data_IF_871711273356
#
_entry.id   IF_871711273356
#
_cell.length_a   1.000
_cell.length_b   1.000
_cell.length_c   1.000
_cell.angle_alpha   90.00
_cell.angle_beta   90.00
_cell.angle_gamma   90.00
#
_symmetry.space_group_name_H-M   'P 1'
#
loop_
_entity.id
_entity.type
_entity.pdbx_description
1 polymer ?
#
# COMPACT_ATOMS: atom_id res chain seq x y z
N UNK A 1 19.68 -27.59 -19.32
CA UNK A 1 20.24 -26.81 -19.96
C UNK A 1 20.32 -25.28 -19.28
N UNK A 2 21.70 -25.05 -18.84
CA UNK A 2 21.67 -23.36 -18.41
C UNK A 2 21.32 -22.33 -19.24
N UNK A 3 20.35 -21.56 -19.71
CA UNK A 3 20.18 -20.72 -20.83
C UNK A 3 21.00 -19.56 -20.09
N UNK A 4 22.20 -19.34 -20.80
CA UNK A 4 23.08 -18.68 -20.72
C UNK A 4 22.71 -17.31 -20.97
N UNK A 5 22.56 -16.36 -20.19
CA UNK A 5 22.23 -15.30 -19.90
C UNK A 5 22.80 -13.66 -20.85
N UNK A 6 22.70 -13.37 -21.49
CA UNK A 6 23.50 -11.93 -21.97
C UNK A 6 23.50 -10.92 -20.43
N UNK A 7 25.17 -10.53 -19.87
CA UNK A 7 25.87 -9.88 -19.08
C UNK A 7 24.49 -8.85 -19.21
N UNK A 8 23.91 -8.17 -18.20
CA UNK A 8 23.31 -6.72 -18.03
C UNK A 8 23.16 -5.81 -17.06
N UNK A 9 23.35 -4.66 -17.54
CA UNK A 9 23.86 -3.54 -16.51
C UNK A 9 23.08 -2.63 -16.09
N UNK A 10 22.79 -2.03 -15.12
CA UNK A 10 22.52 -0.62 -14.90
C UNK A 10 22.16 0.29 -16.03
N UNK A 11 22.93 0.57 -16.29
CA UNK A 11 23.17 1.46 -17.70
C UNK A 11 22.21 1.01 -18.88
N UNK A 12 21.77 -0.02 -18.93
CA UNK A 12 21.03 -0.94 -20.02
C UNK A 12 19.14 -0.38 -19.79
N UNK A 13 19.31 -0.30 -18.23
CA UNK A 13 18.08 0.86 -18.09
C UNK A 13 17.38 1.65 -18.68
N UNK A 14 18.34 2.88 -19.14
CA UNK A 14 18.29 4.19 -19.52
C UNK A 14 17.95 3.83 -20.73
N UNK A 15 18.79 2.72 -21.51
CA UNK A 15 18.94 2.36 -23.24
C UNK A 15 17.22 1.98 -23.50
N UNK A 16 16.80 0.84 -22.55
CA UNK A 16 15.67 -0.05 -23.29
C UNK A 16 14.00 0.33 -22.27
N UNK A 17 14.27 1.57 -21.23
CA UNK A 17 13.09 1.17 -20.65
C UNK A 17 12.57 2.94 -20.55
N UNK A 18 11.39 2.89 -20.52
CA UNK A 18 10.58 4.25 -20.64
C UNK A 18 11.41 5.16 -19.41
N UNK A 19 11.37 6.13 -19.26
CA UNK A 19 12.33 7.17 -18.51
C UNK A 19 10.89 7.70 -17.38
N UNK A 20 10.65 6.92 -16.73
CA UNK A 20 9.77 7.59 -15.99
C UNK A 20 9.89 7.20 -14.44
N UNK A 21 11.31 6.49 -14.27
CA UNK A 21 11.26 6.03 -12.55
C UNK A 21 13.09 6.51 -13.30
N UNK A 22 13.75 6.71 -11.49
CA UNK A 22 15.16 6.66 -11.41
C UNK A 22 15.13 5.52 -10.87
N UNK A 23 15.98 4.77 -10.75
CA UNK A 23 16.45 3.51 -10.14
C UNK A 23 17.51 3.71 -10.09
N UNK A 24 18.09 3.04 -8.37
CA UNK A 24 19.42 3.12 -7.49
C UNK A 24 20.22 2.44 -8.75
N UNK A 25 21.61 2.79 -8.13
CA UNK A 25 22.78 2.77 -9.14
C UNK A 25 23.45 1.42 -9.21
N UNK A 26 22.46 0.51 -8.34
CA UNK A 26 22.59 -1.23 -8.74
C UNK A 26 22.08 -2.08 -8.61
N UNK A 27 22.30 -3.08 -9.19
CA UNK A 27 21.10 -4.30 -9.63
C UNK A 27 20.57 -5.66 -8.70
N UNK A 28 19.88 -5.01 -8.14
CA UNK A 28 19.42 -6.36 -6.66
C UNK A 28 19.58 -7.87 -8.08
N UNK A 29 20.09 -9.41 -6.86
CA UNK A 29 19.66 -10.19 -7.88
C UNK A 29 18.96 -11.15 -7.06
N UNK A 30 19.17 -11.00 -5.56
CA UNK A 30 18.78 -12.15 -4.93
C UNK A 30 18.41 -11.56 -3.57
N UNK A 31 17.02 -11.99 -2.96
CA UNK A 31 16.38 -11.28 -1.69
C UNK A 31 16.27 -12.86 -0.44
N UNK A 32 16.26 -12.95 0.32
CA UNK A 32 15.98 -13.79 2.05
C UNK A 32 15.46 -13.05 2.56
N UNK A 33 14.70 -13.05 3.10
CA UNK A 33 14.17 -12.59 4.55
C UNK A 33 14.45 -10.52 4.27
N UNK A 34 14.88 -9.91 5.36
CA UNK A 34 14.97 -9.09 5.16
C UNK A 34 16.07 -8.32 4.93
N UNK A 35 17.02 -8.97 3.90
CA UNK A 35 18.38 -8.80 3.08
C UNK A 35 18.44 -9.27 1.36
N UNK A 36 19.29 -8.14 1.00
CA UNK A 36 19.03 -8.56 -1.10
C UNK A 36 21.01 -8.04 -1.02
N UNK A 37 20.66 -8.92 -2.02
CA UNK A 37 22.75 -8.87 -2.79
C UNK A 37 22.53 -8.47 -4.15
N UNK A 38 23.19 -7.71 -4.54
CA UNK A 38 23.30 -7.07 -5.67
C UNK A 38 23.97 -7.44 -6.85
N UNK A 39 24.55 -7.37 -7.68
CA UNK A 39 25.06 -7.96 -9.01
C UNK A 39 26.70 -8.24 -8.49
N UNK A 40 27.32 -7.13 -7.50
CA UNK A 40 28.34 -6.92 -7.36
C UNK A 40 29.03 -8.54 -5.57
N UNK A 41 27.87 -8.26 -5.45
CA UNK A 41 27.75 -9.38 -3.81
C UNK A 41 27.53 -8.62 -2.53
N UNK A 42 27.48 -7.39 -3.07
CA UNK A 42 27.04 -6.39 -1.49
C UNK A 42 25.41 -6.85 -1.11
N UNK A 43 25.51 -7.20 -0.35
CA UNK A 43 24.12 -7.07 1.13
C UNK A 43 24.05 -5.80 1.74
N UNK A 44 22.50 -5.83 1.83
CA UNK A 44 21.95 -4.68 1.75
C UNK A 44 20.92 -5.06 2.69
N UNK A 45 20.89 -4.47 4.11
CA UNK A 45 19.17 -4.55 4.49
C UNK A 45 18.18 -3.49 4.14
N UNK A 46 16.62 -4.17 3.90
CA UNK A 46 15.93 -4.22 3.54
C UNK A 46 14.26 -3.33 4.42
N UNK A 47 14.76 -2.08 4.67
CA UNK A 47 13.44 -1.23 4.85
C UNK A 47 12.60 -0.90 4.82
N UNK A 48 12.58 -0.86 2.96
CA UNK A 48 11.83 -0.80 2.04
C UNK A 48 10.63 -1.68 1.68
N UNK A 49 10.64 -2.56 1.55
CA UNK A 49 10.16 -3.99 1.32
C UNK A 49 9.58 -3.66 0.04
N UNK A 50 10.03 -2.85 -0.64
CA UNK A 50 9.78 -2.75 -2.36
C UNK A 50 8.30 -1.94 -2.47
N UNK A 51 8.12 -0.99 -1.26
CA UNK A 51 7.30 0.64 -1.23
C UNK A 51 5.85 -0.43 -0.65
N UNK A 52 6.03 -1.21 0.61
CA UNK A 52 5.48 -2.04 1.90
C UNK A 52 4.35 -3.28 0.65
N UNK A 53 5.72 -3.92 0.10
CA UNK A 53 4.55 -4.83 -0.65
C UNK A 53 4.98 -6.57 0.12
N UNK A 54 6.86 -6.39 0.28
CA UNK A 54 6.94 -7.57 0.79
C UNK A 54 6.52 -7.94 1.92
N UNK A 55 5.62 -7.89 2.38
CA UNK A 55 5.19 -8.11 3.78
C UNK A 55 5.49 -9.51 4.86
N UNK A 56 5.98 -10.94 4.47
CA UNK A 56 6.85 -11.77 4.65
C UNK A 56 8.53 -11.20 4.23
N UNK A 57 8.90 -10.32 3.63
CA UNK A 57 10.72 -10.44 3.20
C UNK A 57 10.37 -11.03 1.89
N UNK A 58 11.92 -10.89 1.61
CA UNK A 58 12.01 -11.69 -0.18
C UNK A 58 12.34 -13.42 0.49
N UNK A 59 11.88 -14.22 -0.77
CA UNK A 59 11.67 -15.40 -0.64
C UNK A 59 11.17 -16.29 0.10
N UNK A 60 10.13 -15.79 1.24
CA UNK A 60 9.52 -16.31 2.29
C UNK A 60 9.15 -17.54 1.99
N UNK A 61 9.77 -18.76 2.39
CA UNK A 61 9.44 -20.20 2.24
C UNK A 61 7.65 -20.56 2.22
N UNK A 62 7.49 -20.03 2.92
CA UNK A 62 5.71 -20.72 2.57
C UNK A 62 5.31 -19.70 1.08
N UNK A 63 5.59 -18.72 0.50
CA UNK A 63 5.45 -18.10 -0.38
C UNK A 63 6.01 -18.94 -1.25
N UNK A 64 7.17 -19.28 -1.14
CA UNK A 64 8.08 -19.69 -2.69
C UNK A 64 7.49 -21.45 -2.82
N UNK A 65 6.88 -22.14 -1.53
CA UNK A 65 6.28 -23.41 -1.52
C UNK A 65 4.58 -23.47 -2.54
N UNK A 66 4.50 -22.33 -1.80
CA UNK A 66 2.93 -22.35 -2.28
C UNK A 66 2.83 -22.25 -4.19
N UNK A 67 3.66 -21.08 -4.41
CA UNK A 67 3.92 -20.59 -5.95
C UNK A 67 4.50 -21.74 -6.48
N UNK A 68 5.30 -22.38 -6.05
CA UNK A 68 5.73 -23.55 -6.74
C UNK A 68 4.70 -24.86 -7.05
N UNK A 69 3.98 -25.10 -5.45
CA UNK A 69 3.27 -26.43 -5.85
C UNK A 69 1.99 -25.64 -6.91
N UNK A 70 1.48 -24.85 -6.83
CA UNK A 70 0.48 -24.21 -7.95
C UNK A 70 0.68 -24.13 -9.07
N UNK A 71 2.05 -23.91 -9.38
CA UNK A 71 3.09 -23.97 -10.83
C UNK A 71 2.79 -25.16 -11.43
N UNK A 72 2.86 -26.32 -10.76
CA UNK A 72 2.78 -27.22 -11.41
C UNK A 72 1.38 -28.06 -11.58
N UNK A 73 0.42 -27.17 -11.31
CA UNK A 73 -0.87 -27.44 -10.99
C UNK A 73 -1.94 -26.56 -12.42
N UNK A 74 -1.86 -25.41 -12.12
CA UNK A 74 -2.64 -24.25 -12.84
C UNK A 74 -2.09 -22.83 -12.59
N UNK A 75 -2.29 -22.32 -13.92
CA UNK A 75 -1.71 -20.66 -14.06
C UNK A 75 -2.89 -20.06 -14.29
N UNK A 76 -3.50 -20.42 -15.54
CA UNK A 76 -4.95 -19.35 -15.79
C UNK A 76 -6.00 -20.38 -16.57
N UNK A 77 -6.83 -19.98 -15.84
CA UNK A 77 -8.12 -20.44 -16.98
C UNK A 77 -9.29 -19.48 -16.76
N UNK A 78 -8.99 -17.81 -16.76
CA UNK A 78 -10.50 -17.00 -16.71
C UNK A 78 -11.41 -17.08 -15.90
N UNK A 79 -11.85 -15.71 -15.29
CA UNK A 79 -12.84 -15.54 -15.08
C UNK A 79 -14.63 -16.41 -15.54
N UNK A 80 -14.81 -17.00 -16.25
CA UNK A 80 -15.48 -17.63 -17.08
C UNK A 80 -15.41 -19.19 -16.38
N UNK A 81 -13.98 -19.22 -15.93
CA UNK A 81 -14.16 -20.75 -14.70
C UNK A 81 -13.90 -20.27 -13.47
N UNK A 82 -14.19 -20.56 -12.41
CA UNK A 82 -13.37 -20.80 -11.33
C UNK A 82 -12.59 -21.60 -10.63
N UNK A 83 -11.48 -21.21 -10.17
CA UNK A 83 -10.56 -22.00 -9.11
C UNK A 83 -10.55 -22.26 -7.88
N UNK A 84 -10.21 -22.93 -7.20
CA UNK A 84 -10.10 -23.49 -5.69
C UNK A 84 -9.21 -22.35 -5.00
N UNK A 85 -7.64 -21.85 -5.02
CA UNK A 85 -7.16 -21.29 -4.76
C UNK A 85 -7.99 -19.55 -4.59
N UNK A 86 -8.77 -19.41 -5.47
CA UNK A 86 -9.50 -18.19 -5.40
C UNK A 86 -10.71 -18.00 -4.86
N UNK A 87 -11.56 -19.09 -4.46
CA UNK A 87 -12.81 -19.61 -3.43
C UNK A 87 -12.15 -19.61 -2.05
N UNK A 88 -11.12 -20.07 -2.07
CA UNK A 88 -10.50 -20.36 -0.65
C UNK A 88 -9.88 -18.62 0.06
N UNK A 89 -8.75 -18.33 -0.78
CA UNK A 89 -8.53 -16.98 -0.24
C UNK A 89 -9.67 -15.90 -0.23
N UNK A 90 -10.77 -16.14 -0.78
CA UNK A 90 -11.98 -15.18 -1.00
C UNK A 90 -12.45 -15.36 0.06
N UNK A 91 -12.60 -16.90 0.62
CA UNK A 91 -13.29 -17.09 2.23
C UNK A 91 -12.68 -16.68 3.04
N UNK A 92 -11.22 -16.70 3.35
CA UNK A 92 -10.32 -16.28 4.27
C UNK A 92 -10.51 -15.01 4.29
N UNK A 93 -10.33 -14.41 3.95
CA UNK A 93 -10.58 -12.27 3.58
C UNK A 93 -12.34 -12.23 4.07
N UNK A 94 -13.29 -13.28 3.80
CA UNK A 94 -14.47 -12.79 4.24
C UNK A 94 -14.46 -13.22 5.57
N UNK A 95 -14.16 -14.26 6.21
CA UNK A 95 -14.14 -14.84 7.40
C UNK A 95 -13.18 -13.80 8.65
N UNK A 96 -12.27 -13.04 8.08
CA UNK A 96 -11.70 -12.18 8.49
C UNK A 96 -12.20 -10.79 8.72
N UNK A 97 -12.73 -10.36 8.24
CA UNK A 97 -13.14 -8.89 7.69
C UNK A 97 -14.84 -8.83 7.93
N UNK A 98 -15.14 -7.25 7.30
CA UNK A 98 -16.16 -6.79 7.46
C UNK A 98 -17.15 -7.44 6.04
N UNK A 99 -16.62 -7.81 5.30
CA UNK A 99 -17.08 -7.99 3.72
C UNK A 99 -17.09 -9.41 3.51
N UNK A 100 -18.24 -9.54 2.83
CA UNK A 100 -19.30 -10.93 2.36
C UNK A 100 -18.51 -11.06 0.95
N UNK A 101 -18.15 -9.96 0.07
CA UNK A 101 -17.90 -10.23 -1.31
C UNK A 101 -16.17 -9.63 -1.82
N UNK A 102 -15.62 -10.36 -2.92
CA UNK A 102 -14.53 -10.62 -2.89
C UNK A 102 -14.20 -10.22 -4.48
N UNK A 103 -13.59 -9.23 -5.01
CA UNK A 103 -13.51 -9.13 -6.15
C UNK A 103 -12.16 -8.78 -6.47
N UNK A 104 -11.20 -9.93 -7.34
CA UNK A 104 -9.99 -9.85 -7.47
C UNK A 104 -9.44 -9.09 -8.35
N UNK A 105 -8.10 -8.42 -8.79
CA UNK A 105 -7.29 -8.06 -9.79
C UNK A 105 -5.97 -8.39 -9.34
N UNK A 106 -4.92 -7.15 -10.29
CA UNK A 106 -4.00 -7.62 -10.02
C UNK A 106 -3.06 -6.27 -9.59
N UNK A 107 -3.63 -5.08 -9.27
CA UNK A 107 -3.05 -3.97 -8.69
C UNK A 107 -3.87 -2.81 -8.41
N UNK A 108 -3.68 -2.01 -6.98
CA UNK A 108 -4.24 -1.45 -6.21
C UNK A 108 -4.99 -0.54 -7.16
N UNK A 109 -4.63 -0.06 -8.47
CA UNK A 109 -4.86 0.78 -9.37
C UNK A 109 -6.44 -0.43 -9.83
N UNK A 110 -6.47 -1.13 -9.82
CA UNK A 110 -7.86 -1.76 -10.57
C UNK A 110 -8.62 -2.30 -9.25
N UNK A 111 -8.04 -2.33 -8.25
CA UNK A 111 -8.74 -2.25 -7.45
C UNK A 111 -9.58 -1.20 -6.82
N UNK A 112 -8.93 -0.08 -6.97
CA UNK A 112 -9.75 1.68 -6.74
C UNK A 112 -10.29 1.74 -7.56
N UNK A 113 -10.26 1.70 -8.74
CA UNK A 113 -10.83 1.55 -10.20
C UNK A 113 -12.09 0.50 -10.13
N UNK A 114 -11.92 -0.89 -9.20
CA UNK A 114 -13.56 -1.57 -9.24
C UNK A 114 -14.53 -0.70 -8.03
N UNK A 115 -13.74 -0.35 -7.27
CA UNK A 115 -14.02 0.59 -5.60
C UNK A 115 -14.94 1.64 -6.18
N UNK A 116 -14.15 2.75 -7.08
CA UNK A 116 -14.84 3.99 -7.40
C UNK A 116 -15.98 3.77 -8.47
N UNK A 117 -15.72 3.09 -9.26
CA UNK A 117 -17.05 2.50 -10.52
C UNK A 117 -17.97 1.77 -9.57
N UNK A 118 -17.78 0.84 -8.56
CA UNK A 118 -19.09 0.30 -7.55
C UNK A 118 -19.70 1.62 -6.77
N UNK A 119 -18.71 2.67 -6.62
CA UNK A 119 -19.65 3.60 -5.73
C UNK A 119 -20.62 4.08 -6.66
N UNK A 120 -19.81 4.52 -7.48
CA UNK A 120 -21.01 5.11 -8.69
C UNK A 120 -22.14 4.15 -9.12
N UNK A 121 -22.02 3.44 -9.08
CA UNK A 121 -22.85 2.36 -9.76
C UNK A 121 -24.13 2.15 -8.97
N UNK A 122 -23.72 1.94 -7.51
CA UNK A 122 -24.54 1.61 -6.24
C UNK A 122 -25.53 2.95 -6.38
N UNK A 123 -24.58 4.35 -6.89
CA UNK A 123 -25.79 5.72 -6.34
C UNK A 123 -26.45 6.38 -7.31
N UNK A 124 -26.35 5.34 -8.62
CA UNK A 124 -26.75 5.50 -9.65
C UNK A 124 -28.13 4.91 -9.66
N UNK A 125 -27.65 3.80 -9.42
CA UNK A 125 -28.83 2.86 -9.16
C UNK A 125 -29.93 2.91 -8.34
N UNK A 126 -29.79 3.27 -6.70
CA UNK A 126 -30.39 3.90 -6.05
C UNK A 126 -30.80 5.54 -5.70
N UNK A 127 -30.43 6.24 -6.69
CA UNK A 127 -30.79 7.51 -5.88
C UNK A 127 -30.48 8.42 -7.74
N UNK A 128 -30.45 7.59 -7.89
CA UNK A 128 -29.91 8.73 -9.97
C UNK A 128 -28.97 9.37 -10.44
N UNK A 129 -28.89 9.25 -11.64
CA UNK A 129 -27.63 10.08 -12.13
C UNK A 129 -26.60 11.17 -11.91
N UNK A 130 -27.66 11.40 -11.10
CA UNK A 130 -27.15 13.03 -9.94
C UNK A 130 -25.78 12.83 -9.36
N UNK A 131 -26.46 11.70 -8.44
CA UNK A 131 -25.14 11.30 -7.15
C UNK A 131 -24.32 10.64 -8.21
N UNK A 132 -23.03 11.22 -8.39
CA UNK A 132 -22.00 10.65 -8.53
C UNK A 132 -20.40 11.48 -8.13
N UNK A 133 -20.53 12.11 -7.41
CA UNK A 133 -19.62 13.05 -7.00
C UNK A 133 -18.29 12.14 -5.69
N UNK A 134 -17.16 12.44 -5.99
CA UNK A 134 -16.44 11.55 -5.01
C UNK A 134 -15.69 12.61 -4.25
N UNK A 135 -15.10 12.35 -2.89
CA UNK A 135 -14.81 13.57 -2.30
C UNK A 135 -13.51 12.58 -1.94
N UNK A 136 -12.52 13.30 -2.16
CA UNK A 136 -10.73 12.65 -1.62
C UNK A 136 -10.33 13.62 -0.77
N UNK A 137 -8.89 12.88 -0.22
CA UNK A 137 -8.09 14.06 0.33
C UNK A 137 -6.98 13.96 -0.63
N UNK A 138 -6.46 15.94 -0.29
CA UNK A 138 -5.21 16.18 -0.62
C UNK A 138 -4.01 15.83 0.04
N UNK A 139 -2.93 15.12 -0.66
CA UNK A 139 -2.07 14.23 -0.86
C UNK A 139 -2.54 12.66 -0.93
N UNK A 140 -3.54 12.39 -1.49
CA UNK A 140 -3.60 11.35 -1.49
C UNK A 140 -3.06 10.60 -2.36
N UNK A 141 -2.92 8.78 -2.71
CA UNK A 141 -2.36 8.02 -3.75
C UNK A 141 -3.48 7.50 -4.16
N UNK A 142 -3.84 7.42 -5.34
CA UNK A 142 -5.09 5.93 -5.21
C UNK A 142 -4.43 5.05 -6.24
N UNK A 143 -3.61 5.62 -6.79
CA UNK A 143 -3.09 4.79 -8.42
C UNK A 143 -2.38 5.77 -9.96
N UNK A 144 -2.53 5.13 -11.11
CA UNK A 144 -1.95 5.63 -12.23
C UNK A 144 -2.85 5.93 -13.15
N UNK A 145 -4.25 5.15 -13.15
CA UNK A 145 -5.10 5.06 -14.14
C UNK A 145 -5.84 6.58 -14.36
N UNK A 146 -6.10 6.29 -15.59
CA UNK A 146 -7.36 8.03 -15.51
C UNK A 146 -8.46 8.53 -14.51
N UNK A 147 -8.48 7.32 -14.06
CA UNK A 147 -9.94 7.60 -12.86
C UNK A 147 -9.32 7.53 -11.62
N UNK A 148 -8.25 6.43 -10.69
CA UNK A 148 -7.81 6.72 -10.13
C UNK A 148 -7.08 7.79 -9.53
N UNK A 149 -5.72 8.05 -11.10
CA UNK A 149 -4.97 9.89 -10.73
C UNK A 149 -6.00 10.73 -10.47
N UNK A 150 -7.16 10.69 -10.93
CA UNK A 150 -8.12 11.90 -10.65
C UNK A 150 -8.35 11.89 -9.51
N UNK A 151 -8.82 10.88 -8.72
CA UNK A 151 -9.17 10.74 -7.22
C UNK A 151 -7.96 11.07 -6.84
N UNK A 152 -7.09 10.37 -7.31
CA UNK A 152 -5.42 10.70 -6.33
C UNK A 152 -5.50 12.37 -5.85
N UNK A 153 -5.08 13.19 -4.93
CA UNK A 153 -4.87 14.54 -4.49
C UNK A 153 -3.34 14.99 -4.50
N UNK A 154 -2.86 14.68 -5.71
CA UNK A 154 -1.53 14.70 -5.54
C UNK A 154 -1.21 15.74 -7.21
N UNK A 155 -0.89 16.69 -7.72
CA UNK A 155 -1.33 17.26 -9.19
C UNK A 155 -0.14 16.55 -9.99
N UNK A 156 1.11 16.12 -9.21
CA UNK A 156 2.20 16.03 -10.22
C UNK A 156 1.47 14.95 -11.02
N UNK A 157 1.12 14.11 -10.65
CA UNK A 157 0.60 13.04 -11.03
C UNK A 157 -0.68 12.62 -11.89
N UNK A 158 -1.03 14.28 -12.15
CA UNK A 158 -2.56 13.84 -13.31
C UNK A 158 -2.13 14.93 -13.90
N UNK A 159 -1.06 15.82 -13.73
CA UNK A 159 -1.30 17.28 -14.51
C UNK A 159 -0.55 16.82 -16.03
N UNK A 160 -1.33 17.16 -16.67
CA UNK A 160 -0.64 16.79 -18.44
C UNK A 160 -1.64 15.39 -18.85
N UNK A 161 -2.25 14.51 -17.96
CA UNK A 161 -2.95 14.12 -18.46
C UNK A 161 -4.74 13.93 -18.95
N UNK A 162 -5.03 15.38 -18.58
CA UNK A 162 -6.52 15.67 -18.88
C UNK A 162 -6.97 15.39 -20.41
N UNK A 163 -8.72 15.32 -20.56
CA UNK A 163 -9.47 15.98 -19.12
C UNK A 163 -9.62 15.34 -18.12
N UNK A 164 -9.26 15.49 -16.69
CA UNK A 164 -9.37 14.67 -15.39
C UNK A 164 -11.17 14.39 -15.73
N UNK A 165 -11.44 13.01 -14.58
CA UNK A 165 -12.55 12.47 -14.41
C UNK A 165 -12.98 13.58 -13.92
N UNK A 166 -14.36 13.69 -14.02
CA UNK A 166 -15.54 14.95 -13.29
C UNK A 166 -16.52 14.67 -12.28
N UNK A 167 -16.51 15.15 -11.28
CA UNK A 167 -17.23 15.28 -9.91
C UNK A 167 -16.32 14.75 -8.70
N UNK A 168 -14.75 15.29 -9.17
CA UNK A 168 -14.33 14.51 -8.04
C UNK A 168 -13.29 16.03 -6.91
N UNK A 169 -13.31 16.58 -6.38
CA UNK A 169 -13.33 17.23 -5.02
C UNK A 169 -12.06 16.52 -4.04
N UNK A 170 -11.09 17.35 -3.97
CA UNK A 170 -9.99 17.04 -2.53
C UNK A 170 -10.50 18.46 -1.33
N UNK A 171 -10.30 18.04 -0.04
CA UNK A 171 -10.39 18.53 0.95
C UNK A 171 -9.26 18.02 1.82
N UNK A 172 -8.65 18.83 2.85
CA UNK A 172 -7.37 18.69 3.72
C UNK A 172 -7.33 17.31 4.41
N UNK A 173 -6.42 16.92 4.60
CA UNK A 173 -6.78 15.49 5.15
C UNK A 173 -6.64 15.42 6.49
N UNK A 174 -7.48 15.08 8.02
CA UNK A 174 -7.96 15.03 9.27
C UNK A 174 -8.40 16.51 8.89
N UNK A 175 -9.17 17.64 8.15
CA UNK A 175 -10.10 18.66 8.44
C UNK A 175 -11.25 17.70 8.52
N UNK A 176 -12.01 17.71 9.10
CA UNK A 176 -13.35 17.09 9.95
C UNK A 176 -14.38 18.66 8.83
N UNK A 177 -14.17 19.79 8.74
CA UNK A 177 -14.87 21.20 9.04
C UNK A 177 -15.02 21.11 7.18
N UNK A 178 -14.15 20.94 6.51
CA UNK A 178 -13.90 20.98 5.38
C UNK A 178 -14.07 20.15 4.45
N UNK A 179 -14.25 18.59 4.98
CA UNK A 179 -15.12 17.29 4.90
C UNK A 179 -16.16 17.57 4.90
N UNK A 180 -17.09 17.79 5.43
CA UNK A 180 -18.45 18.29 6.01
C UNK A 180 -19.15 19.76 5.05
N UNK A 181 -17.98 20.62 4.60
CA UNK A 181 -18.33 21.75 4.13
C UNK A 181 -18.40 20.84 2.67
N UNK A 182 -18.00 19.76 2.13
CA UNK A 182 -18.07 19.06 1.08
C UNK A 182 -18.60 17.98 0.49
N UNK A 183 -19.42 17.39 1.70
CA UNK A 183 -20.25 16.29 1.45
C UNK A 183 -21.25 16.99 1.07
N UNK A 184 -22.37 16.28 -0.27
CA UNK A 184 -23.13 16.91 -0.61
C UNK A 184 -24.50 15.66 -0.74
N UNK A 185 -25.47 16.00 -0.95
CA UNK A 185 -26.98 15.01 -1.59
C UNK A 185 -26.41 14.30 -2.77
N UNK A 186 -25.03 14.64 -3.67
CA UNK A 186 -24.66 14.44 -4.91
C UNK A 186 -23.55 13.31 -4.71
N UNK A 187 -22.74 13.73 -3.23
CA UNK A 187 -21.82 12.71 -3.21
C UNK A 187 -22.14 11.27 -3.23
N UNK A 188 -21.60 10.76 -3.60
CA UNK A 188 -22.04 9.30 -3.92
C UNK A 188 -20.76 8.24 -3.19
N UNK A 189 -19.21 8.97 -2.68
CA UNK A 189 -18.36 8.51 -1.84
C UNK A 189 -17.55 9.82 -1.49
N UNK A 190 -16.75 8.76 -0.21
CA UNK A 190 -15.73 9.45 0.33
C UNK A 190 -14.36 8.63 0.40
N UNK A 191 -13.34 8.81 0.11
CA UNK A 191 -12.11 8.37 -0.42
C UNK A 191 -11.25 8.37 0.56
N UNK A 192 -10.79 7.58 1.59
CA UNK A 192 -9.69 8.06 2.44
C UNK A 192 -8.89 6.91 2.31
N UNK A 193 -7.47 6.55 2.07
CA UNK A 193 -6.55 6.27 3.09
C UNK A 193 -6.25 6.54 4.56
N UNK A 194 -6.45 5.25 5.34
CA UNK A 194 -6.36 5.10 7.29
C UNK A 194 -4.93 5.82 7.12
N UNK A 195 -4.63 5.73 6.64
CA UNK A 195 -3.06 6.43 6.58
C UNK A 195 -2.44 6.61 5.02
N UNK A 196 -2.07 7.73 4.74
CA UNK A 196 -1.44 8.59 3.66
C UNK A 196 -0.33 7.86 3.58
N UNK A 197 0.31 7.22 2.55
CA UNK A 197 1.49 6.51 2.64
C UNK A 197 2.41 7.03 1.62
N UNK A 198 1.98 7.94 1.11
CA UNK A 198 2.58 8.30 -0.02
C UNK A 198 2.51 10.63 0.53
N UNK A 199 1.30 10.46 1.32
CA UNK A 199 1.27 11.68 1.75
C UNK A 199 2.21 11.81 2.82
N UNK A 200 3.25 11.47 3.19
CA UNK A 200 4.01 11.54 4.26
C UNK A 200 3.81 10.58 5.31
N UNK A 201 3.86 9.22 5.03
CA UNK A 201 3.04 8.54 6.45
C UNK A 201 2.24 9.17 7.34
N UNK A 202 1.18 9.60 7.23
CA UNK A 202 0.09 10.56 8.07
C UNK A 202 -1.02 9.91 8.35
N UNK A 203 -1.10 9.48 9.40
CA UNK A 203 -2.33 8.47 10.40
C UNK A 203 -3.29 9.62 9.78
N UNK A 204 -4.76 9.05 10.05
CA UNK A 204 -5.82 9.58 10.20
C UNK A 204 -6.24 9.80 11.34
N UNK A 205 -6.45 10.71 12.31
CA UNK A 205 -7.05 11.09 13.15
C UNK A 205 -8.15 10.56 13.30
N UNK A 206 -8.76 10.00 14.85
CA UNK A 206 -9.81 8.95 15.14
C UNK A 206 -11.28 9.76 14.65
N UNK A 207 -11.59 10.94 15.20
CA UNK A 207 -12.85 11.73 14.97
C UNK A 207 -12.89 12.13 13.63
N UNK A 208 -12.08 12.47 12.31
CA UNK A 208 -11.97 12.68 11.36
C UNK A 208 -13.07 11.04 10.46
N UNK A 209 -12.07 10.02 10.79
CA UNK A 209 -12.46 9.02 10.00
C UNK A 209 -13.85 8.33 10.49
N UNK A 210 -13.90 8.60 12.12
CA UNK A 210 -15.64 8.48 13.06
C UNK A 210 -16.73 9.54 12.03
N UNK A 211 -16.13 10.72 12.24
CA UNK A 211 -16.76 11.77 11.32
C UNK A 211 -16.98 11.30 9.82
N UNK A 212 -16.21 11.17 8.90
CA UNK A 212 -15.99 10.74 7.47
C UNK A 212 -17.48 9.97 7.69
N UNK A 213 -17.46 8.22 8.09
CA UNK A 213 -18.22 7.29 8.41
C UNK A 213 -19.99 8.26 8.40
N UNK A 214 -19.64 9.06 9.84
CA UNK A 214 -21.21 9.64 10.03
C UNK A 214 -21.42 10.28 8.65
N UNK A 215 -20.68 11.15 8.25
CA UNK A 215 -21.36 12.19 7.29
C UNK A 215 -21.88 11.39 5.81
N UNK A 216 -20.81 10.18 5.82
CA UNK A 216 -21.67 8.83 4.98
C UNK A 216 -22.58 8.60 4.87
N UNK A 217 -22.87 8.55 6.28
CA UNK A 217 -23.94 7.89 6.49
C UNK A 217 -25.80 8.66 6.41
N UNK A 218 -25.51 9.94 6.99
CA UNK A 218 -25.84 10.81 6.99
C UNK A 218 -26.57 11.34 5.15
N UNK A 219 -25.67 11.17 4.28
CA UNK A 219 -26.03 11.90 2.80
C UNK A 219 -26.27 10.78 2.04
N UNK A 220 -26.00 9.21 2.84
CA UNK A 220 -26.01 7.79 1.64
C UNK A 220 -25.35 8.14 0.55
N UNK A 221 -23.82 8.09 0.90
CA UNK A 221 -22.58 8.06 0.20
C UNK A 221 -21.99 6.58 0.62
N UNK A 222 -21.19 6.60 0.37
CA UNK A 222 -20.51 5.11 0.91
C UNK A 222 -18.71 5.83 0.83
N UNK A 223 -18.46 5.12 2.32
CA UNK A 223 -17.10 5.37 2.94
C UNK A 223 -15.95 4.00 2.18
N UNK A 224 -15.33 4.89 1.06
CA UNK A 224 -14.19 3.42 0.94
C UNK A 224 -13.00 4.09 1.51
N UNK A 225 -12.34 2.37 2.14
CA UNK A 225 -10.97 2.76 2.55
C UNK A 225 -10.06 2.19 1.29
N UNK A 226 -9.07 2.71 1.15
CA UNK A 226 -7.81 2.64 0.14
C UNK A 226 -6.98 1.78 1.44
N UNK A 227 -6.78 0.84 1.37
CA UNK A 227 -5.88 -0.01 2.82
C UNK A 227 -4.51 -0.58 1.57
N UNK A 228 -4.41 -0.37 0.52
CA UNK A 228 -3.64 -0.81 -0.76
C UNK A 228 -2.15 -0.49 0.40
N UNK A 229 -1.67 0.54 0.92
CA UNK A 229 -0.16 0.44 1.88
C UNK A 229 -0.58 -0.06 3.32
N UNK A 230 -1.86 0.39 4.07
CA UNK A 230 -1.93 0.36 5.36
C UNK A 230 -2.38 -1.31 6.07
N UNK A 231 -2.73 -1.89 5.07
CA UNK A 231 -3.90 -3.38 5.10
C UNK A 231 -2.66 -4.08 5.26
N UNK A 232 -3.59 -5.53 5.08
CA UNK A 232 -2.67 -7.24 4.82
C UNK A 232 -1.56 -7.12 6.53
N UNK A 233 -1.77 -6.69 7.40
CA UNK A 233 -1.18 -6.77 8.92
C UNK A 233 -0.13 -5.30 9.21
N UNK A 234 -0.16 -4.66 7.84
CA UNK A 234 1.46 -3.47 8.30
C UNK A 234 0.84 -2.51 9.55
N UNK A 235 -0.25 -2.49 9.95
CA UNK A 235 -0.75 -1.23 10.75
C UNK A 235 -0.74 -2.46 12.39
N UNK A 236 -0.55 -3.62 12.52
CA UNK A 236 -0.32 -4.16 13.55
C UNK A 236 -1.90 -5.18 13.72
N UNK A 237 -2.83 -4.85 12.91
CA UNK A 237 -4.17 -5.02 12.67
C UNK A 237 -4.52 -5.81 11.16
N UNK A 238 -4.95 -7.22 10.71
CA UNK A 238 -5.08 -7.32 9.60
C UNK A 238 -5.49 -6.30 8.40
N UNK A 239 -6.09 -5.25 8.79
CA UNK A 239 -6.42 -3.79 8.10
C UNK A 239 -6.71 -2.85 9.22
N UNK A 240 -6.07 -1.78 9.02
CA UNK A 240 -6.10 -0.53 9.86
C UNK A 240 -7.83 0.04 9.92
N UNK A 241 -8.53 -0.45 9.23
CA UNK A 241 -10.11 0.25 9.54
C UNK A 241 -10.51 -0.56 11.08
N UNK A 242 -9.77 -1.75 11.59
CA UNK A 242 -10.07 -2.35 12.43
C UNK A 242 -9.61 -1.67 13.53
N UNK A 243 -8.25 -1.37 13.72
CA UNK A 243 -7.89 -1.05 14.58
C UNK A 243 -8.61 1.21 15.02
N UNK A 244 -9.07 1.38 14.04
CA UNK A 244 -9.67 2.60 14.34
C UNK A 244 -11.16 2.16 14.72
N UNK A 245 -11.93 1.19 14.74
CA UNK A 245 -13.11 0.82 14.77
C UNK A 245 -14.22 1.31 13.77
N UNK A 246 -13.83 1.78 12.44
CA UNK A 246 -14.28 2.66 11.67
C UNK A 246 -14.75 1.81 10.26
N UNK A 247 -15.60 0.67 10.37
CA UNK A 247 -15.91 -0.01 8.98
C UNK A 247 -16.20 0.95 8.38
N UNK A 248 -15.86 0.40 6.90
CA UNK A 248 -16.23 0.95 5.24
C UNK A 248 -17.01 0.63 4.88
N UNK A 249 -17.63 0.68 3.74
CA UNK A 249 -18.37 -0.07 3.09
C UNK A 249 -17.57 -0.74 1.88
N UNK A 250 -16.70 -0.20 1.54
CA UNK A 250 -16.06 -0.71 0.15
C UNK A 250 -14.44 -0.60 0.90
N UNK A 251 -13.65 -1.88 0.31
CA UNK A 251 -12.26 -1.74 0.93
C UNK A 251 -11.45 -2.36 -0.22
N UNK A 252 -10.52 -1.70 -0.41
CA UNK A 252 -9.40 -2.15 -1.76
C UNK A 252 -7.79 -2.27 -1.06
N UNK A 253 -7.22 -3.34 -1.07
CA UNK A 253 -6.33 -4.16 -0.91
C UNK A 253 -5.14 -4.51 -2.10
N UNK A 254 -4.24 -4.32 -1.73
CA UNK A 254 -3.05 -4.77 -2.64
C UNK A 254 -2.12 -4.91 -2.00
N UNK A 255 -0.66 -4.72 -2.97
CA UNK A 255 0.77 -4.71 -2.09
C UNK A 255 0.78 -5.90 -1.56
N UNK A 256 1.32 -5.55 -0.08
CA UNK A 256 1.17 -6.69 0.77
C UNK A 256 0.54 -7.99 0.94
N UNK A 257 -1.05 -7.93 0.30
CA UNK A 257 -1.81 -9.49 -0.33
C UNK A 257 -1.18 -10.17 -0.88
N UNK A 258 -0.07 -9.63 -2.14
CA UNK A 258 0.74 -10.71 -2.70
C UNK A 258 1.94 -10.92 -2.54
N UNK A 259 2.02 -10.32 -1.18
CA UNK A 259 3.50 -10.63 -0.42
C UNK A 259 4.87 -10.60 -1.55
N UNK A 260 4.61 -9.46 -2.95
CA UNK A 260 5.59 -9.52 -3.71
C UNK A 260 5.05 -10.56 -5.19
N UNK A 261 4.37 -11.27 -5.33
CA UNK A 261 3.26 -11.58 -6.39
C UNK A 261 1.83 -10.42 -6.74
N UNK A 262 2.00 -10.27 -8.12
CA UNK A 262 0.53 -9.47 -7.73
C UNK A 262 -0.22 -9.87 -8.16
N UNK A 263 -1.22 -9.48 -7.11
CA UNK A 263 -2.60 -9.63 -6.42
C UNK A 263 -3.02 -8.19 -5.55
N UNK A 264 -4.39 -8.27 -6.34
CA UNK A 264 -5.21 -7.15 -5.45
C UNK A 264 -6.85 -7.68 -5.07
N UNK A 265 -6.93 -6.97 -4.06
CA UNK A 265 -8.98 -7.11 -3.99
C UNK A 265 -9.48 -5.61 -3.53
N UNK A 266 -10.81 -5.64 -4.01
CA UNK A 266 -12.08 -4.90 -4.01
C UNK A 266 -12.93 -5.79 -2.87
N UNK A 267 -12.90 -5.90 -1.57
CA UNK A 267 -13.82 -6.03 -0.66
C UNK A 267 -14.91 -5.66 -0.37
N UNK A 268 -16.17 -5.45 -0.38
CA UNK A 268 -17.40 -4.90 0.09
C UNK A 268 -18.92 -6.14 0.61
N UNK A 269 -19.69 -5.66 0.51
CA UNK A 269 -21.06 -6.10 1.52
C UNK A 269 -21.36 -6.69 0.52
N UNK A 270 -22.45 -8.28 0.76
CA UNK A 270 -23.24 -8.53 -0.25
C UNK A 270 -24.52 -7.25 -1.15
N UNK A 271 -25.01 -6.88 -0.54
CA UNK A 271 -25.92 -5.44 -0.88
C UNK A 271 -25.17 -4.95 -1.97
N UNK A 272 -24.13 -4.23 -1.91
CA UNK A 272 -23.58 -3.31 -2.88
C UNK A 272 -23.00 -4.32 -3.70
N UNK A 273 -22.65 -5.41 -3.63
CA UNK A 273 -22.17 -6.48 -4.58
C UNK A 273 -22.94 -6.31 -5.51
N UNK A 274 -24.34 -6.42 -5.60
CA UNK A 274 -25.36 -6.87 -6.10
C UNK A 274 -25.44 -5.60 -7.70
N UNK A 275 -24.81 -4.35 -7.42
CA UNK A 275 -24.96 -3.33 -8.29
C UNK A 275 -23.73 -3.90 -9.42
N UNK A 276 -22.43 -4.80 -9.15
CA UNK A 276 -21.69 -5.28 -10.25
C UNK A 276 -22.62 -6.65 -10.50
N UNK A 277 -23.42 -6.52 -11.33
CA UNK A 277 -23.94 -7.83 -12.39
C UNK A 277 -23.17 -8.20 -13.17
N UNK A 278 -23.71 -9.57 -13.72
CA UNK A 278 -22.53 -10.27 -15.10
C UNK A 278 -22.46 -9.26 -16.02
N UNK A 279 -20.80 -8.87 -16.66
CA UNK A 279 -20.56 -7.86 -17.63
C UNK A 279 -20.37 -6.46 -17.34
N UNK A 280 -20.57 -5.86 -16.04
CA UNK A 280 -20.56 -4.91 -16.04
C UNK A 280 -19.23 -4.18 -15.40
N UNK A 281 -17.64 -5.39 -14.88
CA UNK A 281 -16.88 -4.80 -14.41
C UNK A 281 -15.92 -6.34 -14.46
N UNK A 282 -15.03 -6.23 -15.00
CA UNK A 282 -14.18 -7.30 -15.32
C UNK A 282 -12.94 -7.62 -15.31
N UNK A 283 -11.52 -8.23 -15.38
CA UNK A 283 -10.29 -8.61 -15.36
C UNK A 283 -10.02 -9.85 -15.96
N UNK A 284 -8.81 -9.40 -16.77
CA UNK A 284 -8.46 -10.92 -17.47
C UNK A 284 -7.57 -11.99 -16.41
N UNK A 285 -6.59 -11.48 -15.50
CA UNK A 285 -5.65 -12.54 -14.52
C UNK A 285 -6.43 -12.03 -13.22
N UNK A 286 -7.14 -11.17 -12.83
CA UNK A 286 -7.33 -11.03 -11.21
C UNK A 286 -7.99 -12.22 -11.31
N UNK A 287 -7.72 -12.49 -9.81
CA UNK A 287 -8.30 -14.24 -9.20
C UNK A 287 -7.20 -15.31 -9.94
N UNK A 288 -6.27 -15.29 -10.74
CA UNK A 288 -5.44 -16.36 -11.13
C UNK A 288 -4.89 -16.94 -9.81
N UNK A 289 -4.61 -18.54 -10.35
CA UNK A 289 -4.90 -19.61 -9.08
C UNK A 289 -2.92 -19.61 -8.33
N UNK A 290 -1.91 -18.73 -9.39
CA UNK A 290 -0.99 -18.70 -8.66
C UNK A 290 -0.97 -17.49 -7.65
N UNK A 291 -1.53 -16.33 -8.27
CA UNK A 291 -1.84 -15.15 -7.34
C UNK A 291 -2.14 -15.25 -5.90
N UNK A 292 -3.65 -16.27 -6.17
CA UNK A 292 -4.55 -16.64 -4.74
C UNK A 292 -3.81 -17.52 -3.95
N UNK A 293 -3.00 -18.23 -4.52
CA UNK A 293 -2.43 -19.12 -3.86
C UNK A 293 -1.32 -18.41 -2.66
N UNK A 294 -0.68 -17.83 -3.61
CA UNK A 294 0.36 -17.07 -2.68
C UNK A 294 -0.20 -16.61 -2.21
N UNK A 295 -1.43 -15.28 -1.98
CA UNK A 295 -2.10 -14.63 -1.33
C UNK A 295 -2.89 -15.37 -0.19
N UNK A 296 -3.20 -16.94 -0.43
CA UNK A 296 -3.52 -17.68 0.46
C UNK A 296 -2.60 -17.75 1.67
N UNK A 297 -1.18 -18.17 1.41
CA UNK A 297 0.03 -18.30 2.22
C UNK A 297 0.30 -17.13 2.62
N UNK A 298 0.27 -15.70 2.15
CA UNK A 298 0.30 -14.64 2.79
C UNK A 298 -0.35 -14.24 4.32
N UNK A 299 -1.88 -14.86 3.96
CA UNK A 299 -2.97 -13.95 5.06
C UNK A 299 -2.89 -15.44 6.39
N UNK A 300 -2.32 -16.16 6.00
CA UNK A 300 -2.36 -17.78 6.77
C UNK A 300 -0.76 -17.73 7.92
N UNK A 301 -0.06 -16.95 7.30
CA UNK A 301 1.66 -16.25 8.37
C UNK A 301 0.98 -15.01 8.79
N UNK A 302 0.25 -14.15 8.26
CA UNK A 302 0.10 -12.71 8.90
C UNK A 302 -1.13 -12.50 9.57
N UNK A 303 -2.17 -13.68 9.78
CA UNK A 303 -3.17 -12.89 10.18
C UNK A 303 -3.20 -14.23 11.58
N UNK A 304 -2.22 -13.93 11.90
CA UNK A 304 -1.72 -14.59 13.35
C UNK A 304 -1.93 -13.60 14.39
N UNK A 305 -2.24 -14.04 16.15
CA UNK A 305 -1.87 -12.97 17.35
C UNK A 305 -0.28 -12.39 17.44
N UNK A 306 0.62 -13.53 17.44
CA UNK A 306 2.03 -13.84 17.10
C UNK A 306 2.95 -12.49 16.30
N UNK A 307 1.97 -13.08 14.76
CA UNK A 307 2.54 -11.74 13.94
C UNK A 307 2.39 -10.28 13.94
N UNK A 308 0.74 -10.22 14.52
CA UNK A 308 -0.17 -9.09 14.68
C UNK A 308 0.81 -8.19 15.95
N UNK A 309 0.33 -8.93 17.20
CA UNK A 309 1.53 -8.48 18.13
C UNK A 309 2.77 -7.98 18.13
N UNK A 310 3.72 -8.83 17.24
CA UNK A 310 4.99 -8.61 16.72
C UNK A 310 4.78 -7.26 15.65
N UNK A 311 4.16 -6.84 15.30
CA UNK A 311 4.43 -5.33 14.19
C UNK A 311 4.70 -4.32 15.46
N UNK A 312 3.68 -4.90 16.58
CA UNK A 312 3.78 -3.56 17.53
C UNK A 312 4.83 -3.37 18.66
N UNK A 313 5.41 -4.06 18.96
CA UNK A 313 6.68 -4.61 19.54
C UNK A 313 7.34 -3.97 18.83
N UNK A 314 7.94 -4.10 17.25
CA UNK A 314 8.83 -3.61 16.72
C UNK A 314 8.80 -1.97 16.25
N UNK A 315 7.74 -1.82 15.73
CA UNK A 315 7.20 -0.26 15.79
C UNK A 315 8.10 0.22 17.15
N UNK A 316 7.56 -0.22 18.26
CA UNK A 316 8.57 0.55 19.34
C UNK A 316 9.47 0.93 19.28
N UNK A 317 10.54 -0.53 18.74
CA UNK A 317 11.85 -0.86 18.52
C UNK A 317 11.97 0.51 17.54
N UNK A 318 11.37 0.42 16.21
CA UNK A 318 11.88 1.66 14.98
C UNK A 318 11.84 3.09 16.06
N UNK A 319 10.56 3.01 17.05
CA UNK A 319 9.76 4.61 16.93
C UNK A 319 11.57 5.13 17.44
N UNK A 320 11.74 4.38 19.15
CA UNK A 320 12.50 4.73 20.08
C UNK A 320 13.83 5.25 19.48
N UNK A 321 14.64 4.42 18.42
CA UNK A 321 15.90 4.48 17.88
C UNK A 321 15.83 5.93 16.87
N UNK A 322 14.87 5.76 16.04
CA UNK A 322 14.61 7.22 15.15
C UNK A 322 14.33 8.20 16.14
N UNK A 323 13.66 8.48 17.06
CA UNK A 323 13.43 9.34 18.07
C UNK A 323 14.97 9.94 18.60
N UNK A 324 15.79 8.83 18.91
CA UNK A 324 17.18 8.84 19.52
C UNK A 324 18.11 9.65 18.57
N UNK A 325 18.04 9.11 17.50
CA UNK A 325 18.79 9.44 16.43
C UNK A 325 18.43 11.15 15.96
N UNK A 326 16.88 11.38 15.86
CA UNK A 326 16.36 12.34 15.19
C UNK A 326 16.58 13.59 16.26
N UNK A 327 16.57 13.54 17.88
CA UNK A 327 17.52 14.10 19.14
C UNK A 327 18.76 14.25 18.60
N UNK A 328 19.28 13.33 18.59
CA UNK A 328 21.21 13.61 18.89
C UNK A 328 21.62 14.45 17.51
N UNK A 329 20.83 14.08 16.28
CA UNK A 329 21.51 15.33 15.30
C UNK A 329 20.82 16.25 14.65
N UNK A 330 19.40 16.47 15.57
CA UNK A 330 18.49 17.22 15.36
C UNK A 330 17.60 17.16 13.37
N UNK A 331 17.77 15.88 12.93
CA UNK A 331 17.09 15.86 11.74
C UNK A 331 15.79 15.61 11.52
N UNK A 332 15.04 15.18 12.63
CA UNK A 332 13.78 14.64 12.01
C UNK A 332 13.15 15.80 13.83
N UNK A 333 11.75 16.34 13.39
CA UNK A 333 10.93 16.93 14.17
C UNK A 333 9.93 15.57 14.84
N UNK A 334 9.56 14.79 14.35
CA UNK A 334 8.39 13.90 14.16
C UNK A 334 8.55 12.23 13.74
N UNK A 335 8.32 10.98 14.80
CA UNK A 335 8.53 10.28 14.24
C UNK A 335 7.05 9.29 14.45
N UNK A 336 6.15 9.14 12.73
CA UNK A 336 5.00 9.26 13.26
C UNK A 336 4.29 7.65 12.34
N UNK A 337 3.26 7.37 12.17
CA UNK A 337 2.76 6.12 11.70
C UNK A 337 1.90 5.00 12.46
N UNK A 338 1.85 4.29 11.68
CA UNK A 338 0.69 3.02 12.58
C UNK A 338 1.65 1.56 12.23
N UNK A 339 2.08 0.50 13.04
CA UNK A 339 2.83 -0.78 13.13
C UNK A 339 4.19 -0.72 12.40
N UNK A 340 4.44 -1.26 11.10
CA UNK A 340 5.16 -1.17 10.37
C UNK A 340 5.55 -0.10 9.32
N UNK A 341 4.27 0.76 9.19
CA UNK A 341 4.68 1.67 8.27
C UNK A 341 4.83 3.58 8.76
N UNK A 342 6.24 3.25 8.93
CA UNK A 342 6.67 4.65 10.01
C UNK A 342 7.19 6.16 9.11
N UNK A 343 6.96 7.03 9.46
CA UNK A 343 7.25 8.32 8.62
C UNK A 343 8.00 9.06 9.63
N UNK A 344 9.83 9.42 9.31
CA UNK A 344 10.30 10.40 10.12
C UNK A 344 10.21 11.61 9.41
N UNK A 345 9.37 13.00 9.87
CA UNK A 345 9.36 14.10 9.71
C UNK A 345 10.71 14.84 9.67
N UNK A 346 11.10 15.56 8.74
CA UNK A 346 12.67 16.30 8.46
C UNK A 346 12.13 17.27 9.18
N UNK A 347 13.01 17.82 10.27
CA UNK A 347 13.02 19.26 11.11
C UNK A 347 13.40 20.24 9.63
N UNK A 348 12.97 22.04 10.14
CA UNK A 348 12.97 22.96 9.02
C UNK A 348 14.28 23.10 8.75
N UNK A 349 15.78 22.34 9.43
CA UNK A 349 16.89 21.99 8.71
C UNK A 349 17.25 21.48 7.59
N UNK A 350 16.21 20.57 7.31
CA UNK A 350 16.51 19.76 6.71
C UNK A 350 15.35 19.62 5.56
N UNK A 351 14.43 20.54 5.74
CA UNK A 351 13.54 20.11 4.73
C UNK A 351 13.81 20.21 3.09
N UNK A 352 13.14 19.65 2.61
CA UNK A 352 13.90 19.06 0.87
C UNK A 352 14.49 17.94 0.72
N UNK A 353 15.02 18.00 1.93
CA UNK A 353 16.53 16.94 1.86
C UNK A 353 16.54 15.19 2.06
N UNK A 354 14.74 15.04 2.08
CA UNK A 354 14.72 13.43 2.01
C UNK A 354 15.60 12.93 0.73
N UNK A 355 15.51 13.51 -0.01
CA UNK A 355 16.66 12.67 -1.25
C UNK A 355 18.17 12.44 -1.08
N UNK A 356 18.84 13.33 -0.01
CA UNK A 356 20.03 12.82 0.05
C UNK A 356 20.03 12.15 1.31
N UNK A 357 19.54 11.87 2.48
CA UNK A 357 19.18 11.12 3.45
C UNK A 357 18.51 9.56 2.87
N UNK A 358 18.26 9.69 2.03
CA UNK A 358 17.89 8.23 1.29
C UNK A 358 19.12 8.10 0.34
N UNK A 359 19.80 8.57 -0.27
CA UNK A 359 21.44 8.53 -0.84
C UNK A 359 22.47 7.98 0.06
N UNK A 360 22.10 8.82 1.19
CA UNK A 360 23.59 8.13 2.27
C UNK A 360 23.08 7.21 2.93
N UNK A 361 21.80 6.48 2.99
CA UNK A 361 21.46 5.32 3.23
C UNK A 361 21.56 4.18 2.83
N UNK A 362 21.37 4.38 1.21
CA UNK A 362 22.23 3.39 0.10
C UNK A 362 23.63 3.30 0.50
N UNK A 363 24.26 4.49 0.90
CA UNK A 363 25.98 4.41 0.71
C UNK A 363 26.34 3.77 1.89
N UNK A 364 25.21 3.42 2.77
CA UNK A 364 25.54 2.32 4.01
C UNK A 364 25.17 1.53 3.89
N UNK A 365 24.70 1.01 3.00
CA UNK A 365 23.91 -0.59 2.34
C UNK A 365 23.04 -0.84 3.55
N UNK A 366 21.35 0.41 2.75
CA UNK A 366 20.67 0.01 3.83
C UNK A 366 19.59 1.08 2.49
N UNK A 367 18.43 0.09 2.47
CA UNK A 367 17.69 0.13 1.57
C UNK A 367 16.11 0.96 2.39
N UNK A 368 16.07 2.42 1.87
CA UNK A 368 15.09 3.16 2.85
C UNK A 368 13.93 3.76 1.69
N UNK A 369 12.97 4.61 2.24
CA UNK A 369 11.93 4.99 1.44
C UNK A 369 12.04 6.56 1.88
N UNK A 370 10.71 7.05 0.66
CA UNK A 370 10.63 8.25 1.25
C UNK A 370 9.02 8.78 0.54
N UNK A 371 8.51 9.37 1.41
CA UNK A 371 7.70 10.00 1.39
C UNK A 371 7.03 11.64 0.94
N UNK A 372 7.38 12.12 -0.14
CA UNK A 372 7.35 13.51 -0.80
C UNK A 372 9.01 14.07 0.06
N UNK A 373 9.47 15.25 -0.40
CA UNK A 373 10.66 15.72 0.17
C UNK A 373 11.20 15.76 1.65
N UNK A 374 10.25 15.58 2.41
CA UNK A 374 10.29 16.11 4.13
C UNK A 374 10.10 15.03 4.66
N UNK A 375 10.11 13.75 3.89
CA UNK A 375 9.27 12.50 5.04
C UNK A 375 10.68 11.34 4.76
N UNK A 376 10.79 10.34 5.49
CA UNK A 376 11.61 9.46 5.50
C UNK A 376 10.46 8.42 5.60
N UNK A 377 10.18 7.16 4.67
CA UNK A 377 9.58 6.28 5.04
C UNK A 377 10.47 4.84 5.24
N UNK A 378 9.66 4.05 6.50
CA UNK A 378 10.50 2.41 6.53
C UNK A 378 8.87 2.22 6.63
N UNK A 379 8.66 0.99 5.88
CA UNK A 379 7.96 -0.38 5.68
C UNK A 379 8.54 -1.48 5.70
N UNK A 380 9.44 -2.31 6.40
CA UNK A 380 10.00 -3.21 6.48
C UNK A 380 9.09 -4.62 6.49
N UNK A 381 9.73 -5.92 6.34
CA UNK A 381 8.78 -6.86 6.65
C UNK A 381 7.89 -6.83 8.10
N UNK A 382 6.91 -7.69 7.99
CA UNK A 382 6.86 -7.40 9.57
C UNK A 382 6.99 -8.90 10.25
N UNK A 383 7.89 -9.83 9.20
CA UNK A 383 8.78 -10.57 10.23
C UNK A 383 9.84 -10.46 10.42
N UNK A 384 10.17 -9.05 10.23
CA UNK A 384 12.07 -8.82 10.04
C UNK A 384 12.70 -9.50 11.95
N UNK A 385 13.46 -9.80 11.42
CA UNK A 385 14.68 -10.12 12.68
C UNK A 385 14.72 -8.85 13.50
N UNK A 386 14.87 -8.99 14.63
CA UNK A 386 15.51 -8.00 15.41
C UNK A 386 16.88 -7.49 15.23
N UNK A 387 17.24 -8.78 14.96
CA UNK A 387 19.20 -8.16 14.52
C UNK A 387 19.34 -7.93 13.39
N UNK A 388 18.29 -7.56 12.27
CA UNK A 388 18.07 -7.25 10.70
C UNK A 388 17.42 -5.55 11.33
N UNK A 389 16.45 -5.46 12.57
CA UNK A 389 16.15 -3.75 12.92
C UNK A 389 17.39 -3.17 13.60
N UNK A 390 18.18 -3.60 14.56
CA UNK A 390 19.08 -3.31 15.34
C UNK A 390 20.34 -2.87 14.16
N UNK A 391 21.31 -3.73 13.28
CA UNK A 391 22.04 -3.60 12.26
C UNK A 391 21.53 -2.41 11.02
N UNK A 392 20.03 -2.35 10.71
CA UNK A 392 19.41 -1.49 9.65
C UNK A 392 19.75 0.15 10.19
N UNK A 393 19.23 -0.17 11.80
CA UNK A 393 18.66 1.22 12.83
C UNK A 393 20.50 1.58 12.75
N UNK A 394 21.79 0.86 12.86
CA UNK A 394 23.42 1.51 12.86
C UNK A 394 23.54 1.65 11.50
N UNK A 395 22.97 1.14 10.53
CA UNK A 395 23.33 1.82 9.29
C UNK A 395 22.65 3.04 9.16
N UNK A 396 21.83 3.13 9.35
CA UNK A 396 20.78 4.45 9.24
C UNK A 396 21.63 5.84 10.08
N UNK A 397 22.14 5.17 11.11
CA UNK A 397 22.51 6.53 12.15
C UNK A 397 23.83 6.86 11.32
N UNK A 398 24.71 5.88 10.98
CA UNK A 398 26.24 5.81 9.81
C UNK A 398 25.74 7.27 8.92
N UNK A 399 24.74 6.60 8.58
CA UNK A 399 24.48 7.68 6.84
C UNK A 399 24.07 9.64 7.35
N UNK A 400 23.40 9.14 8.43
CA UNK A 400 22.85 10.41 9.88
C UNK A 400 24.03 11.30 9.82
N UNK A 401 24.90 10.60 10.71
CA UNK A 401 25.69 11.12 10.88
C UNK A 401 26.97 11.86 10.11
N UNK A 402 27.12 11.28 8.90
CA UNK A 402 28.03 11.43 7.68
C UNK A 402 27.89 12.94 7.02
N UNK A 403 25.90 12.92 7.43
CA UNK A 403 25.28 14.09 6.68
C UNK A 403 25.53 15.19 7.37
N UNK A 404 25.72 15.33 8.75
CA UNK A 404 25.97 16.28 9.39
C UNK A 404 27.03 16.49 10.14
N UNK A 405 27.70 15.81 9.86
CA UNK A 405 29.59 16.28 10.18
C UNK A 405 30.07 16.90 9.37
#
# INVERSE_FOLDING_TARGET
MSVEHAAVQRADFDQVMVPNYAPAGFIPVRGAGSRVWDQAGRELVDFSGGIAVNVLGHCHPALVGALTEQANNLWHVSNVFTNEPTLRLAKKLVDSTFAERVFFCNSGAEANEAAFKLARRVAHDLYGPEKYEIIAAVNSFHGRTLFTVSVGGQPKYSDGFGPKITGISHVPYNDLEALKAAVTDKTCAVVLEPIQGEGGVLPGELDYLQGARKLCDEHNALLVFDEVQSGMGRSGHLFAYMHYGVTPDILSSAKSIGGGFPLAAMLTTEKLAKHFAVGVHGTTYGGNPLACAVGEAVIDVINTPQVLAGVQRKHQQFKTRLESIGQQYGVFTEVRGLGLLIGCVLSDAWKGKAKDIFNAAEAQDLMILQAGPDVIRFAPSLVIEDADIEEGLDRFERAIAKLTS
#
